data_IF_745080925498
#
_entry.id   IF_745080925498
#
_cell.length_a   1.000
_cell.length_b   1.000
_cell.length_c   1.000
_cell.angle_alpha   90.00
_cell.angle_beta   90.00
_cell.angle_gamma   90.00
#
_symmetry.space_group_name_H-M   'P 1'
#
loop_
_entity.id
_entity.type
_entity.pdbx_description
1 polymer ?
#
# COMPACT_ATOMS: atom_id res chain seq x y z
N UNK A 1 18.09 -13.77 -33.15
CA UNK A 1 17.60 -12.78 -33.97
C UNK A 1 16.52 -12.21 -32.70
N UNK A 2 15.60 -12.48 -32.70
CA UNK A 2 14.36 -12.18 -31.77
C UNK A 2 14.91 -10.96 -30.57
N UNK A 3 15.62 -11.97 -29.26
CA UNK A 3 16.37 -10.71 -28.40
C UNK A 3 16.95 -9.51 -28.81
N UNK A 4 17.59 -9.61 -29.84
CA UNK A 4 18.57 -8.67 -30.05
C UNK A 4 17.49 -7.12 -30.77
N UNK A 5 16.85 -7.78 -31.56
CA UNK A 5 15.41 -6.52 -31.97
C UNK A 5 14.86 -6.10 -30.83
N UNK A 6 14.61 -6.74 -29.65
CA UNK A 6 13.55 -6.57 -28.23
C UNK A 6 14.52 -5.41 -28.07
N UNK A 7 15.60 -5.24 -28.23
CA UNK A 7 16.72 -4.56 -26.90
C UNK A 7 17.27 -3.07 -27.82
N UNK A 8 17.16 -3.65 -29.18
CA UNK A 8 16.78 -2.29 -30.21
C UNK A 8 15.39 -1.35 -29.96
N UNK A 9 14.60 -2.04 -30.01
CA UNK A 9 13.24 -1.70 -29.78
C UNK A 9 12.61 -0.97 -28.66
N UNK A 10 13.51 -1.47 -27.11
CA UNK A 10 13.79 -0.94 -26.20
C UNK A 10 14.24 0.06 -26.21
N UNK A 11 15.54 0.32 -26.84
CA UNK A 11 16.45 1.53 -27.40
C UNK A 11 15.78 2.94 -27.87
N UNK A 12 14.87 2.25 -28.54
CA UNK A 12 13.65 3.50 -29.65
C UNK A 12 12.33 4.21 -28.50
N UNK A 13 12.19 2.86 -27.66
CA UNK A 13 11.15 3.32 -26.79
C UNK A 13 11.63 4.29 -25.81
N UNK A 14 12.99 4.17 -25.07
CA UNK A 14 13.80 5.30 -24.12
C UNK A 14 13.91 6.31 -24.99
N UNK A 15 14.06 6.38 -26.46
CA UNK A 15 14.62 7.87 -26.91
C UNK A 15 12.76 8.46 -27.27
N UNK A 16 11.91 7.76 -27.64
CA UNK A 16 10.58 8.33 -27.39
C UNK A 16 9.82 8.91 -26.52
N UNK A 17 10.48 8.25 -24.75
CA UNK A 17 10.25 8.93 -23.54
C UNK A 17 10.68 9.60 -23.24
N UNK A 18 11.95 10.37 -23.63
CA UNK A 18 12.90 10.64 -23.49
C UNK A 18 12.32 12.40 -24.43
N UNK A 19 12.03 11.73 -25.37
CA UNK A 19 11.65 13.28 -26.19
C UNK A 19 9.83 13.83 -26.29
N UNK A 20 9.40 12.57 -25.65
CA UNK A 20 7.95 13.43 -25.58
C UNK A 20 7.26 12.96 -27.01
N UNK A 21 7.82 12.38 -28.06
CA UNK A 21 6.88 12.41 -29.16
C UNK A 21 7.68 11.05 -29.57
N UNK A 22 7.01 10.67 -31.36
CA UNK A 22 7.36 9.30 -32.09
C UNK A 22 8.77 9.86 -32.87
N UNK A 23 9.62 10.67 -32.41
CA UNK A 23 10.47 10.49 -33.07
C UNK A 23 11.69 9.35 -33.18
N UNK A 24 11.19 8.09 -32.95
CA UNK A 24 11.10 6.69 -33.32
C UNK A 24 11.65 6.36 -34.86
N UNK A 25 11.70 7.50 -35.94
CA UNK A 25 11.47 6.96 -36.82
C UNK A 25 12.92 6.80 -37.37
N UNK A 26 13.77 5.66 -38.63
CA UNK A 26 15.24 5.81 -38.10
C UNK A 26 16.15 6.87 -38.75
N UNK A 27 15.25 8.06 -39.49
CA UNK A 27 16.16 8.66 -40.35
C UNK A 27 16.33 10.18 -38.96
N UNK A 28 15.93 10.08 -37.75
CA UNK A 28 15.85 11.05 -36.26
C UNK A 28 16.70 10.73 -35.89
N UNK A 29 17.41 9.50 -35.49
CA UNK A 29 18.15 9.61 -34.55
C UNK A 29 19.04 9.77 -34.32
N UNK A 30 19.84 10.56 -34.97
CA UNK A 30 21.24 11.45 -34.65
C UNK A 30 20.90 12.52 -34.05
N UNK A 31 20.11 13.18 -34.72
CA UNK A 31 19.46 13.99 -34.22
C UNK A 31 18.67 13.95 -32.55
N UNK A 32 18.04 13.15 -32.09
CA UNK A 32 17.15 12.71 -30.92
C UNK A 32 18.84 12.31 -30.19
N UNK A 33 19.70 12.07 -30.34
CA UNK A 33 20.72 11.32 -29.67
C UNK A 33 21.42 13.21 -29.02
N UNK A 34 21.76 13.59 -29.96
CA UNK A 34 22.01 15.36 -29.75
C UNK A 34 21.36 15.98 -28.43
N UNK A 35 20.13 15.91 -28.58
CA UNK A 35 19.08 16.05 -27.67
C UNK A 35 19.13 15.81 -26.26
N UNK A 36 19.17 13.82 -26.52
CA UNK A 36 19.19 13.50 -25.27
C UNK A 36 20.80 13.75 -24.65
N UNK A 37 21.76 14.31 -25.49
CA UNK A 37 22.74 14.35 -24.89
C UNK A 37 22.90 16.09 -24.36
N UNK A 38 21.79 16.71 -24.16
CA UNK A 38 21.89 17.94 -23.90
C UNK A 38 20.78 18.26 -22.50
N UNK A 39 19.99 17.42 -22.80
CA UNK A 39 18.49 17.19 -21.94
C UNK A 39 18.55 16.36 -20.56
N UNK A 40 19.86 15.00 -21.06
CA UNK A 40 19.30 13.48 -20.15
C UNK A 40 20.71 13.82 -19.45
N UNK A 41 20.70 12.51 -18.11
CA UNK A 41 21.71 12.00 -17.55
C UNK A 41 22.88 11.23 -18.91
N UNK A 42 24.63 11.54 -18.35
CA UNK A 42 25.11 10.52 -19.41
C UNK A 42 25.12 9.29 -19.44
N UNK A 43 25.06 8.68 -18.38
CA UNK A 43 24.31 7.22 -18.02
C UNK A 43 23.00 6.84 -19.34
N UNK A 44 22.19 7.54 -19.04
CA UNK A 44 20.82 7.28 -20.26
C UNK A 44 21.48 7.37 -21.48
N UNK A 45 22.24 8.30 -21.79
CA UNK A 45 22.75 8.18 -23.01
C UNK A 45 23.69 7.03 -23.13
N UNK A 46 24.57 6.60 -21.99
CA UNK A 46 25.09 5.39 -22.78
C UNK A 46 24.75 4.09 -23.30
N UNK A 47 23.99 4.16 -22.31
CA UNK A 47 22.46 2.64 -21.86
C UNK A 47 21.26 3.15 -23.67
N UNK A 48 21.19 3.84 -23.74
CA UNK A 48 20.58 4.15 -25.68
C UNK A 48 21.59 3.65 -26.41
N UNK A 49 22.96 4.33 -26.02
CA UNK A 49 23.56 3.96 -27.44
C UNK A 49 24.11 2.68 -27.52
N UNK A 50 24.22 1.56 -26.40
CA UNK A 50 24.42 0.40 -26.05
C UNK A 50 23.14 -0.43 -26.87
N UNK A 51 22.00 -0.28 -26.25
CA UNK A 51 20.98 -0.68 -26.88
C UNK A 51 20.29 -0.75 -28.60
N UNK A 52 20.75 0.46 -29.05
CA UNK A 52 21.13 0.65 -30.37
C UNK A 52 21.93 0.23 -31.01
N UNK A 53 23.17 0.20 -30.68
CA UNK A 53 24.15 -0.68 -31.24
C UNK A 53 23.98 -2.34 -31.30
N UNK A 54 23.17 -2.91 -30.71
CA UNK A 54 22.80 -4.41 -30.70
C UNK A 54 22.60 -4.45 -31.80
N UNK A 55 23.68 -5.66 -32.44
CA UNK A 55 23.65 -6.34 -33.80
C UNK A 55 23.70 -7.62 -33.84
N UNK A 56 23.39 -8.45 -34.53
CA UNK A 56 23.85 -9.67 -34.78
C UNK A 56 25.52 -10.13 -34.64
N UNK A 57 26.41 -9.46 -34.98
CA UNK A 57 27.59 -9.42 -35.00
C UNK A 57 28.40 -8.69 -33.37
N UNK A 58 27.97 -8.37 -33.16
CA UNK A 58 27.74 -7.82 -31.58
C UNK A 58 27.09 -7.91 -30.48
N UNK A 59 26.65 -9.35 -30.47
CA UNK A 59 25.75 -9.66 -29.05
C UNK A 59 25.51 -9.37 -28.09
N UNK A 60 24.78 -8.32 -27.95
CA UNK A 60 24.57 -7.68 -25.86
C UNK A 60 24.20 -8.29 -25.14
N UNK A 61 24.47 -8.32 -24.12
CA UNK A 61 23.78 -9.25 -22.86
C UNK A 61 23.19 -8.08 -21.52
N UNK A 62 21.95 -8.25 -21.68
CA UNK A 62 21.43 -7.34 -20.76
C UNK A 62 22.51 -7.00 -19.26
N UNK A 63 23.16 -8.34 -19.23
CA UNK A 63 23.90 -7.76 -17.74
C UNK A 63 24.98 -6.48 -17.87
N UNK A 64 25.51 -6.34 -19.16
CA UNK A 64 25.88 -4.80 -19.44
C UNK A 64 25.67 -3.69 -19.20
N UNK A 65 24.40 -3.58 -19.19
CA UNK A 65 23.55 -2.57 -18.81
C UNK A 65 23.25 -2.73 -16.72
N UNK A 66 23.25 -3.51 -16.04
CA UNK A 66 23.69 -3.61 -14.67
C UNK A 66 24.46 -2.55 -13.96
N UNK A 67 26.13 -2.17 -14.56
CA UNK A 67 26.84 -1.51 -13.88
C UNK A 67 26.42 0.15 -13.87
N UNK A 68 25.66 0.23 -14.88
CA UNK A 68 25.28 1.59 -15.56
C UNK A 68 23.91 1.91 -14.75
N UNK A 69 23.04 1.10 -14.45
CA UNK A 69 21.57 1.46 -13.88
C UNK A 69 21.45 1.08 -12.39
N UNK A 70 23.04 0.38 -11.57
CA UNK A 70 23.27 -0.35 -10.67
C UNK A 70 22.92 0.24 -9.49
N UNK A 71 23.76 2.22 -9.04
CA UNK A 71 23.18 3.10 -8.14
C UNK A 71 21.64 3.31 -8.27
N UNK A 72 20.93 3.24 -9.21
CA UNK A 72 19.43 3.50 -9.27
C UNK A 72 18.65 2.72 -9.09
N UNK A 73 19.16 0.87 -9.26
CA UNK A 73 18.65 0.03 -9.15
C UNK A 73 18.50 -0.26 -7.35
N UNK A 74 19.29 0.59 -6.16
CA UNK A 74 19.03 0.31 -5.35
C UNK A 74 18.14 1.74 -4.80
N UNK A 75 18.25 2.70 -5.12
CA UNK A 75 17.09 3.96 -4.65
C UNK A 75 15.30 3.29 -5.71
N UNK A 76 15.88 2.43 -6.52
CA UNK A 76 14.47 1.93 -7.01
C UNK A 76 13.52 1.11 -6.00
N UNK A 77 14.69 0.16 -5.52
CA UNK A 77 14.63 -0.88 -4.51
C UNK A 77 13.86 -0.63 -3.27
N UNK A 78 14.72 0.59 -2.79
CA UNK A 78 14.52 1.16 -1.32
C UNK A 78 12.68 1.67 -1.53
N UNK A 79 12.34 2.98 -2.61
CA UNK A 79 11.38 3.04 -2.98
C UNK A 79 10.36 2.17 -2.91
N UNK A 80 10.77 1.00 -3.25
CA UNK A 80 9.39 0.12 -3.26
C UNK A 80 9.25 -0.88 -2.06
N UNK A 81 10.13 -1.01 -1.55
CA UNK A 81 10.58 -1.04 -0.27
C UNK A 81 9.42 -0.41 0.93
N UNK A 82 9.85 0.77 0.80
CA UNK A 82 9.14 1.91 1.73
C UNK A 82 7.98 1.68 1.20
N UNK A 83 7.04 1.69 -0.16
CA UNK A 83 6.19 1.52 -0.01
C UNK A 83 5.24 0.16 0.03
N UNK A 84 5.97 -0.86 0.47
CA UNK A 84 5.83 -2.36 0.47
C UNK A 84 5.76 -1.86 2.30
N UNK A 85 6.29 -1.14 3.11
CA UNK A 85 6.04 -1.10 4.33
C UNK A 85 4.79 -0.13 5.16
N UNK A 86 4.49 1.13 3.97
CA UNK A 86 3.23 1.10 3.99
C UNK A 86 2.52 0.89 4.00
N UNK A 87 2.39 -0.36 2.55
CA UNK A 87 0.45 -1.04 2.44
C UNK A 87 0.71 -2.02 3.52
N UNK A 88 1.71 -2.38 4.47
CA UNK A 88 1.68 -3.34 5.06
C UNK A 88 0.71 -3.11 6.63
N UNK A 89 1.63 -1.41 6.75
CA UNK A 89 0.91 -0.07 7.84
C UNK A 89 -0.36 -0.52 7.90
N UNK A 90 -1.14 0.44 6.51
CA UNK A 90 -2.56 -0.02 6.12
C UNK A 90 -3.67 -0.82 6.35
N UNK A 91 -2.55 -2.20 5.69
CA UNK A 91 -3.21 -3.64 5.47
C UNK A 91 -3.60 -3.93 7.44
N UNK A 92 -2.64 -3.72 7.93
CA UNK A 92 -2.39 -4.09 9.78
C UNK A 92 -3.64 -3.02 10.10
N UNK A 93 -4.32 -2.01 10.25
CA UNK A 93 -4.88 -1.36 10.42
C UNK A 93 -6.49 -1.14 10.03
N UNK A 94 -6.65 -2.00 9.04
CA UNK A 94 -7.67 -2.04 8.10
C UNK A 94 -8.02 -4.03 8.63
N UNK A 95 -6.89 -4.65 9.06
CA UNK A 95 -7.18 -5.92 9.82
C UNK A 95 -7.54 -5.53 11.31
N UNK A 96 -7.10 -4.51 11.97
CA UNK A 96 -7.98 -4.32 13.12
C UNK A 96 -8.79 -3.84 13.15
N UNK A 97 -9.75 -3.06 11.98
CA UNK A 97 -10.44 -2.58 11.97
C UNK A 97 -11.77 -3.41 11.40
N UNK A 98 -11.28 -4.26 10.66
CA UNK A 98 -12.27 -5.50 10.41
C UNK A 98 -12.84 -6.25 12.00
N UNK A 99 -12.03 -6.75 12.29
CA UNK A 99 -11.58 -7.44 14.12
C UNK A 99 -12.74 -6.69 14.74
N UNK A 100 -12.44 -5.25 15.17
CA UNK A 100 -13.36 -4.41 15.76
C UNK A 100 -14.38 -4.07 15.16
N UNK A 101 -14.95 -4.07 14.26
CA UNK A 101 -16.26 -4.11 13.61
C UNK A 101 -16.95 -5.21 13.74
N UNK A 102 -16.43 -6.64 13.47
CA UNK A 102 -16.91 -8.03 14.29
C UNK A 102 -17.18 -7.91 15.67
N UNK A 103 -16.57 -6.93 16.42
CA UNK A 103 -16.38 -7.06 18.36
C UNK A 103 -17.63 -5.99 18.21
N UNK A 104 -17.96 -5.28 17.81
CA UNK A 104 -19.84 -4.14 17.46
C UNK A 104 -20.20 -4.67 17.16
N UNK A 105 -20.80 -5.64 16.37
CA UNK A 105 -21.57 -6.55 15.60
C UNK A 105 -22.20 -7.23 16.68
N UNK A 106 -21.31 -8.27 17.31
CA UNK A 106 -21.60 -9.28 18.84
C UNK A 106 -22.57 -8.50 19.66
N UNK A 107 -21.59 -7.15 20.29
CA UNK A 107 -22.02 -6.70 21.01
C UNK A 107 -23.34 -5.67 21.04
N UNK A 108 -23.76 -5.25 19.98
CA UNK A 108 -24.49 -4.57 19.63
C UNK A 108 -26.32 -5.46 19.07
N UNK A 109 -25.31 -6.85 18.86
CA UNK A 109 -26.44 -8.18 19.15
C UNK A 109 -27.17 -8.44 20.04
N UNK A 110 -26.50 -8.30 21.27
CA UNK A 110 -26.46 -8.39 22.68
C UNK A 110 -27.33 -7.40 23.50
N UNK A 111 -26.85 -6.48 23.67
CA UNK A 111 -26.76 -5.25 24.12
C UNK A 111 -28.20 -4.79 24.62
N UNK A 112 -29.31 -4.89 23.50
CA UNK A 112 -30.27 -4.45 23.06
C UNK A 112 -31.21 -5.31 22.68
N UNK A 113 -31.23 -6.21 22.77
CA UNK A 113 -32.00 -7.30 22.07
C UNK A 113 -33.22 -7.15 23.05
N UNK A 114 -34.20 -7.10 22.26
CA UNK A 114 -36.53 -7.22 23.25
C UNK A 114 -36.33 -8.34 23.11
N UNK A 115 -36.24 -9.29 24.51
CA UNK A 115 -37.45 -9.83 24.28
C UNK A 115 -36.72 -11.50 24.01
N UNK A 116 -35.81 -12.29 24.87
CA UNK A 116 -35.42 -13.59 24.53
C UNK A 116 -36.24 -14.29 25.41
N UNK A 117 -37.11 -15.86 24.89
CA UNK A 117 -37.60 -16.34 25.35
C UNK A 117 -38.89 -16.07 26.49
N UNK A 118 -39.22 -14.67 26.49
CA UNK A 118 -40.84 -14.39 26.92
C UNK A 118 -40.04 -14.00 28.20
N UNK A 119 -38.81 -13.75 28.52
CA UNK A 119 -37.84 -12.53 29.24
C UNK A 119 -37.57 -11.35 29.17
N UNK A 120 -38.32 -10.25 29.08
CA UNK A 120 -38.39 -9.01 28.98
C UNK A 120 -36.91 -8.02 29.20
N UNK A 121 -36.56 -8.84 30.68
CA UNK A 121 -35.38 -7.96 31.29
C UNK A 121 -34.23 -8.60 30.53
N UNK A 122 -34.13 -9.43 30.14
CA UNK A 122 -33.48 -10.65 29.32
C UNK A 122 -31.79 -9.94 29.02
N UNK A 123 -31.74 -8.82 28.91
CA UNK A 123 -30.96 -7.42 28.65
C UNK A 123 -30.45 -7.11 29.97
N UNK A 124 -30.98 -7.28 30.80
CA UNK A 124 -30.58 -6.43 31.90
C UNK A 124 -30.07 -7.01 33.26
N UNK A 125 -30.15 -8.83 32.95
CA UNK A 125 -29.60 -9.20 34.11
C UNK A 125 -28.14 -10.07 33.86
N UNK A 126 -27.30 -10.09 34.90
CA UNK A 126 -25.94 -10.66 35.06
C UNK A 126 -25.03 -10.35 34.35
N UNK A 127 -24.41 -10.78 33.65
CA UNK A 127 -23.01 -10.49 32.72
C UNK A 127 -23.76 -9.90 31.58
N UNK A 128 -24.72 -10.29 31.05
CA UNK A 128 -25.31 -9.06 29.77
C UNK A 128 -25.45 -7.70 30.28
N UNK A 129 -26.00 -7.26 31.52
CA UNK A 129 -26.01 -6.29 32.02
C UNK A 129 -24.34 -5.13 32.88
N UNK A 130 -23.53 -6.15 32.70
CA UNK A 130 -22.02 -5.72 32.25
C UNK A 130 -21.45 -5.16 31.07
N UNK A 131 -22.18 -6.01 29.52
CA UNK A 131 -21.88 -5.71 28.66
C UNK A 131 -22.53 -4.26 28.09
N UNK A 132 -23.72 -4.13 28.79
CA UNK A 132 -24.81 -2.85 28.79
C UNK A 132 -23.76 -1.71 29.10
N UNK A 133 -23.59 -1.91 30.59
CA UNK A 133 -22.58 -0.67 31.12
C UNK A 133 -21.31 -0.62 29.95
N UNK A 134 -20.98 -1.65 29.73
CA UNK A 134 -19.77 -1.58 28.99
C UNK A 134 -19.97 -0.48 27.41
N UNK A 135 -20.57 -0.73 27.04
CA UNK A 135 -21.07 0.05 25.77
C UNK A 135 -21.88 1.75 26.18
N UNK A 136 -22.25 1.49 27.10
CA UNK A 136 -22.31 3.12 27.58
C UNK A 136 -21.10 3.53 28.43
N UNK A 137 -20.08 3.12 28.96
CA UNK A 137 -18.89 3.66 29.05
C UNK A 137 -17.66 3.58 27.90
N UNK A 138 -18.18 3.20 26.47
CA UNK A 138 -17.84 3.52 24.78
C UNK A 138 -17.99 4.79 24.40
N UNK A 139 -19.39 4.34 24.39
CA UNK A 139 -20.51 5.65 23.57
C UNK A 139 -21.04 6.52 23.96
N UNK A 140 -21.54 6.94 25.62
CA UNK A 140 -22.32 7.62 26.40
C UNK A 140 -20.91 8.05 27.30
N UNK A 141 -20.17 8.96 26.68
CA UNK A 141 -19.42 9.53 27.37
C UNK A 141 -19.80 11.22 27.50
N UNK A 142 -19.52 11.71 28.65
CA UNK A 142 -19.59 12.96 28.62
C UNK A 142 -18.68 14.24 29.33
N UNK A 143 -18.74 15.38 28.89
CA UNK A 143 -17.65 16.49 29.32
C UNK A 143 -17.52 16.78 30.22
N UNK A 144 -16.89 17.46 31.06
CA UNK A 144 -17.10 17.86 32.20
C UNK A 144 -18.50 19.23 32.35
N UNK A 145 -18.68 19.15 31.17
CA UNK A 145 -19.75 20.21 30.96
C UNK A 145 -21.10 19.61 30.73
N UNK A 146 -21.01 18.40 30.72
CA UNK A 146 -22.07 17.72 31.09
C UNK A 146 -22.68 17.27 28.97
N UNK A 147 -21.96 17.67 28.09
CA UNK A 147 -21.63 17.87 26.60
C UNK A 147 -21.28 16.06 26.28
N UNK A 148 -22.29 15.38 25.35
CA UNK A 148 -22.03 14.24 24.88
C UNK A 148 -20.90 14.44 23.76
N UNK A 149 -19.54 13.48 24.17
CA UNK A 149 -17.99 13.65 23.59
C UNK A 149 -17.94 12.18 23.06
N UNK A 150 -17.36 12.02 21.84
CA UNK A 150 -17.05 11.02 21.06
C UNK A 150 -15.66 10.99 20.94
N UNK A 151 -14.83 10.30 22.03
CA UNK A 151 -13.14 10.03 21.88
C UNK A 151 -13.30 8.40 20.90
N UNK A 152 -12.45 8.57 19.35
CA UNK A 152 -12.12 7.38 19.10
C UNK A 152 -10.99 6.86 19.26
N UNK A 153 -10.15 7.45 20.02
CA UNK A 153 -9.12 6.90 20.07
C UNK A 153 -9.18 6.01 21.69
N UNK A 154 -10.16 6.63 22.56
CA UNK A 154 -10.90 5.65 23.49
C UNK A 154 -11.47 4.13 23.32
N UNK A 155 -12.66 4.56 21.83
CA UNK A 155 -13.34 3.32 21.97
C UNK A 155 -12.49 2.21 20.83
N UNK A 156 -11.48 2.45 20.26
CA UNK A 156 -10.83 1.87 19.49
C UNK A 156 -9.79 1.10 20.73
N UNK A 157 -8.56 1.97 21.35
CA UNK A 157 -8.50 1.22 22.58
C UNK A 157 -8.87 0.86 23.68
N UNK A 158 -10.20 0.86 23.93
CA UNK A 158 -11.15 -0.01 24.86
C UNK A 158 -11.34 -1.59 24.03
N UNK A 159 -11.71 -1.20 23.36
CA UNK A 159 -12.43 -2.53 22.19
C UNK A 159 -11.22 -3.46 22.07
N UNK A 160 -9.82 -3.09 21.70
CA UNK A 160 -8.88 -4.03 21.20
C UNK A 160 -8.20 -4.41 22.61
N UNK A 161 -8.24 -3.90 23.80
CA UNK A 161 -7.89 -4.48 25.01
C UNK A 161 -9.32 -5.65 25.30
N UNK A 162 -10.34 -5.60 25.28
CA UNK A 162 -11.52 -6.96 25.07
C UNK A 162 -11.07 -8.02 24.27
N UNK A 163 -10.62 -7.92 23.04
CA UNK A 163 -10.15 -8.46 21.93
C UNK A 163 -8.91 -9.23 22.83
N UNK A 164 -8.02 -8.59 22.69
CA UNK A 164 -6.79 -9.21 23.22
C UNK A 164 -6.96 -9.82 24.41
N UNK A 165 -7.20 -9.49 25.60
CA UNK A 165 -7.86 -10.57 26.60
C UNK A 165 -8.97 -11.74 25.97
N UNK A 166 -9.67 -11.98 24.93
CA UNK A 166 -10.26 -13.10 24.32
C UNK A 166 -9.59 -13.46 24.02
N UNK A 167 -8.29 -13.49 23.38
CA UNK A 167 -7.57 -14.53 22.67
C UNK A 167 -6.66 -15.01 23.80
N UNK A 168 -6.55 -14.42 25.13
CA UNK A 168 -5.54 -15.01 26.23
C UNK A 168 -5.82 -16.10 26.98
N UNK A 169 -6.98 -16.03 26.56
CA UNK A 169 -8.05 -17.13 27.16
C UNK A 169 -8.42 -18.70 26.46
N UNK A 170 -7.64 -18.60 25.35
CA UNK A 170 -7.60 -19.51 24.75
C UNK A 170 -6.33 -19.94 23.59
N UNK A 171 -5.28 -19.16 24.53
CA UNK A 171 -3.82 -20.33 24.72
C UNK A 171 -3.31 -20.66 26.05
#
# INVERSE_FOLDING_TARGET
MRFQEDLNGLGRVLIALALGSNAARRENINNSMNFISQQCTTDLKNIITLLLQASIQRPRSINEVMPMIGARFYAQLETTQMKNDLLENELSKELENGRLFRLLCKLNTITERAEFQMDVSWSETGDRYLLKLFRDYLFHQVSETGKPWIDMAHIVTSLNKVYQNSCSLYS
#
